data_IF_979888769966
#
_entry.id   IF_979888769966
#
_cell.length_a   1.000
_cell.length_b   1.000
_cell.length_c   1.000
_cell.angle_alpha   90.00
_cell.angle_beta   90.00
_cell.angle_gamma   90.00
#
_symmetry.space_group_name_H-M   'P 1'
#
loop_
_entity.id
_entity.type
_entity.pdbx_description
1 polymer ?
#
# COMPACT_ATOMS: atom_id res chain seq x y z
N UNK A 1 26.88 25.47 55.28
CA UNK A 1 25.89 24.86 53.73
C UNK A 1 25.80 23.82 53.16
N UNK A 2 24.90 22.73 53.88
CA UNK A 2 24.68 21.12 53.62
C UNK A 2 24.41 21.09 52.03
N UNK A 3 25.14 20.68 51.29
CA UNK A 3 25.01 20.30 49.66
C UNK A 3 23.99 18.89 49.62
N UNK A 4 22.39 18.69 49.65
CA UNK A 4 21.46 18.24 49.91
C UNK A 4 22.05 17.83 48.38
N UNK A 5 22.35 16.38 48.04
CA UNK A 5 21.92 15.39 47.05
C UNK A 5 21.12 15.23 46.49
N UNK A 6 20.12 15.20 46.06
CA UNK A 6 18.90 15.04 45.51
C UNK A 6 19.04 13.65 44.44
N UNK A 7 19.26 12.21 44.60
CA UNK A 7 19.61 11.24 43.98
C UNK A 7 17.82 11.12 43.28
N UNK A 8 18.23 11.66 41.48
CA UNK A 8 16.63 11.15 41.02
C UNK A 8 17.34 9.68 40.80
N UNK A 9 16.12 8.89 41.60
CA UNK A 9 15.17 7.38 40.96
C UNK A 9 14.97 7.36 39.76
N UNK A 10 16.11 7.26 38.42
CA UNK A 10 15.14 6.94 37.13
C UNK A 10 14.40 5.51 37.61
N UNK A 11 13.45 5.69 37.82
CA UNK A 11 12.48 4.00 37.32
C UNK A 11 12.19 3.89 36.03
N UNK A 12 13.11 3.06 35.51
CA UNK A 12 13.18 2.93 34.60
C UNK A 12 12.29 1.68 34.48
N UNK A 13 10.79 2.01 33.88
CA UNK A 13 9.84 0.75 34.06
C UNK A 13 10.16 -0.08 32.57
N UNK A 14 11.21 -1.26 32.71
CA UNK A 14 10.92 -2.25 32.30
C UNK A 14 9.77 -2.21 31.87
N UNK A 15 9.34 -1.94 30.86
CA UNK A 15 8.25 -3.17 30.10
C UNK A 15 8.07 -3.79 30.11
N UNK A 16 8.12 -4.95 31.53
CA UNK A 16 8.57 -6.47 31.23
C UNK A 16 6.98 -6.86 30.45
N UNK A 17 7.74 -7.26 29.12
CA UNK A 17 6.34 -8.22 28.34
C UNK A 17 6.31 -9.43 29.24
N UNK A 18 5.19 -9.37 29.49
CA UNK A 18 4.75 -10.77 30.56
C UNK A 18 5.13 -12.11 29.77
N UNK A 19 4.98 -12.78 30.43
CA UNK A 19 5.80 -14.68 29.73
C UNK A 19 3.94 -14.60 29.26
N UNK A 20 4.29 -14.86 27.53
CA UNK A 20 2.84 -15.58 26.82
C UNK A 20 2.59 -17.28 27.37
N UNK A 21 3.78 -17.92 27.61
CA UNK A 21 3.46 -19.28 27.91
C UNK A 21 4.59 -19.21 29.20
N UNK A 22 3.76 -19.68 30.27
CA UNK A 22 4.48 -19.36 31.95
C UNK A 22 5.51 -20.53 31.62
N UNK A 23 5.12 -21.76 31.37
CA UNK A 23 6.45 -23.05 31.56
C UNK A 23 7.05 -22.89 30.01
N UNK A 24 8.32 -22.90 29.80
CA UNK A 24 8.86 -23.43 28.70
C UNK A 24 9.83 -24.11 28.80
N UNK A 25 10.22 -25.13 27.99
CA UNK A 25 11.30 -26.55 27.76
C UNK A 25 12.45 -25.93 27.61
N UNK A 26 12.15 -24.54 27.93
CA UNK A 26 13.79 -23.98 27.07
C UNK A 26 14.46 -23.21 28.26
N UNK A 27 15.81 -22.79 28.55
CA UNK A 27 16.63 -22.38 29.19
C UNK A 27 15.87 -20.86 29.64
N UNK A 28 16.60 -20.44 30.92
CA UNK A 28 15.34 -18.92 31.37
C UNK A 28 16.00 -18.12 30.44
N UNK A 29 17.11 -17.29 29.90
CA UNK A 29 17.31 -16.81 28.64
C UNK A 29 16.47 -16.86 27.47
N UNK A 30 16.80 -17.96 26.98
CA UNK A 30 15.93 -18.82 25.74
C UNK A 30 14.29 -18.08 25.68
N UNK A 31 13.82 -18.94 27.35
CA UNK A 31 12.14 -18.71 27.22
C UNK A 31 11.84 -17.00 26.81
N UNK A 32 12.79 -16.45 27.40
CA UNK A 32 12.56 -14.68 27.98
C UNK A 32 12.54 -14.03 26.57
N UNK A 33 13.49 -14.67 25.12
CA UNK A 33 13.76 -14.08 23.98
C UNK A 33 12.68 -15.15 22.98
N UNK A 34 12.11 -16.26 23.58
CA UNK A 34 11.08 -17.23 22.79
C UNK A 34 9.47 -16.05 23.30
N UNK A 35 9.39 -15.89 24.46
CA UNK A 35 8.21 -15.32 24.93
C UNK A 35 8.20 -13.47 23.89
N UNK A 36 8.97 -13.07 23.71
CA UNK A 36 9.46 -11.89 22.75
C UNK A 36 8.60 -12.21 21.63
N UNK A 37 9.44 -13.57 20.72
CA UNK A 37 9.01 -14.12 20.16
C UNK A 37 7.55 -14.23 19.70
N UNK A 38 7.26 -14.92 20.76
CA UNK A 38 5.35 -15.19 20.60
C UNK A 38 5.04 -13.85 20.58
N UNK A 39 5.20 -12.87 21.07
CA UNK A 39 4.39 -11.71 20.94
C UNK A 39 4.50 -10.74 19.95
N UNK A 40 5.39 -10.69 19.13
CA UNK A 40 5.88 -10.40 17.63
C UNK A 40 5.10 -11.44 16.83
N UNK A 41 4.54 -12.70 16.74
CA UNK A 41 4.02 -13.32 16.53
C UNK A 41 2.52 -13.24 16.65
N UNK A 42 2.29 -13.06 17.33
CA UNK A 42 0.11 -12.89 17.85
C UNK A 42 0.05 -11.57 17.05
N UNK A 43 0.96 -10.52 17.16
CA UNK A 43 1.10 -9.38 16.13
C UNK A 43 1.11 -8.92 14.81
N UNK A 44 1.69 -10.32 14.22
CA UNK A 44 1.51 -10.40 12.82
C UNK A 44 2.95 -10.73 12.30
N UNK A 45 4.06 -10.54 12.89
CA UNK A 45 5.22 -9.69 12.67
C UNK A 45 6.23 -10.58 12.76
N UNK A 46 5.86 -11.45 11.41
CA UNK A 46 6.13 -13.17 11.78
C UNK A 46 7.79 -13.04 10.89
N UNK A 47 8.63 -12.38 10.51
CA UNK A 47 9.93 -12.05 10.50
C UNK A 47 10.95 -11.78 11.47
N UNK A 48 10.20 -10.98 12.12
CA UNK A 48 10.86 -10.32 13.91
C UNK A 48 10.69 -11.59 14.59
N UNK A 49 9.44 -11.86 14.99
CA UNK A 49 9.14 -13.17 15.64
C UNK A 49 10.16 -14.80 15.10
N UNK A 50 10.24 -14.58 13.77
CA UNK A 50 11.44 -15.82 13.39
C UNK A 50 12.71 -15.23 14.18
N UNK A 51 13.22 -14.37 13.63
CA UNK A 51 14.22 -14.11 13.88
C UNK A 51 14.90 -14.19 15.40
N UNK A 52 13.65 -13.77 16.35
CA UNK A 52 14.17 -13.85 17.66
C UNK A 52 13.96 -15.27 18.46
N UNK A 53 13.15 -16.24 17.43
CA UNK A 53 13.27 -17.54 17.83
C UNK A 53 14.22 -18.30 17.58
N UNK A 54 15.19 -18.03 16.44
CA UNK A 54 16.59 -18.11 15.79
C UNK A 54 17.67 -17.50 16.80
N UNK A 55 17.43 -16.47 17.33
CA UNK A 55 18.05 -16.44 18.54
C UNK A 55 17.96 -16.73 19.78
N UNK A 56 17.25 -17.35 20.02
CA UNK A 56 16.71 -18.04 21.58
C UNK A 56 17.33 -19.28 21.19
N UNK A 57 17.31 -20.06 20.06
CA UNK A 57 17.89 -21.28 19.69
C UNK A 57 19.55 -21.30 19.60
N UNK A 58 20.21 -19.85 19.19
CA UNK A 58 21.38 -19.84 19.29
C UNK A 58 21.75 -20.05 20.68
N UNK A 59 20.78 -19.67 22.12
CA UNK A 59 21.09 -19.53 23.43
C UNK A 59 20.73 -20.79 23.87
N UNK A 60 19.96 -21.68 23.39
CA UNK A 60 18.99 -22.98 24.09
C UNK A 60 19.07 -23.65 22.72
N UNK A 61 19.71 -24.72 22.12
CA UNK A 61 19.10 -25.43 20.71
C UNK A 61 18.01 -26.31 20.82
N UNK A 62 17.69 -26.51 21.98
CA UNK A 62 16.59 -28.01 22.83
C UNK A 62 15.35 -26.80 22.60
N UNK A 63 15.52 -25.86 23.18
CA UNK A 63 14.85 -24.83 23.00
C UNK A 63 12.83 -24.93 22.33
N UNK A 64 12.19 -26.02 22.71
CA UNK A 64 10.64 -26.34 22.10
C UNK A 64 10.13 -25.28 22.27
N UNK A 65 10.03 -24.20 22.66
CA UNK A 65 8.85 -22.49 22.29
C UNK A 65 9.56 -21.83 21.12
N UNK A 66 11.04 -22.22 21.17
CA UNK A 66 11.52 -21.40 19.75
C UNK A 66 11.24 -22.13 18.67
N UNK A 67 11.37 -23.24 18.35
CA UNK A 67 10.88 -24.57 17.33
C UNK A 67 9.74 -24.60 17.50
N UNK A 68 8.85 -24.32 17.96
CA UNK A 68 7.35 -24.06 17.51
C UNK A 68 7.08 -22.49 17.03
N UNK A 69 7.44 -21.85 17.49
CA UNK A 69 7.47 -20.38 16.51
C UNK A 69 7.66 -20.24 15.64
N UNK A 70 9.39 -21.10 14.99
CA UNK A 70 10.08 -21.47 13.55
C UNK A 70 8.78 -22.17 12.62
N UNK A 71 8.19 -22.88 13.42
CA UNK A 71 7.25 -24.47 12.86
C UNK A 71 5.64 -23.28 12.49
N UNK A 72 5.23 -22.47 12.95
CA UNK A 72 4.04 -21.54 12.80
C UNK A 72 4.21 -20.27 11.88
N UNK A 73 5.14 -19.71 12.11
CA UNK A 73 5.52 -18.73 10.89
C UNK A 73 5.75 -19.23 9.39
N UNK A 74 6.51 -20.42 9.47
CA UNK A 74 6.43 -21.34 8.07
C UNK A 74 4.98 -21.44 7.26
N UNK A 75 4.14 -21.72 7.97
CA UNK A 75 2.99 -21.66 7.36
C UNK A 75 2.31 -20.47 7.26
N UNK A 76 2.85 -19.27 7.58
CA UNK A 76 2.11 -18.13 7.04
C UNK A 76 2.60 -17.70 5.35
N UNK A 77 3.64 -18.20 4.81
CA UNK A 77 3.53 -18.15 3.32
C UNK A 77 2.65 -19.31 2.74
N UNK A 78 1.69 -20.23 3.39
CA UNK A 78 1.25 -21.08 2.73
C UNK A 78 2.26 -22.45 2.35
N UNK A 79 3.09 -22.88 3.24
CA UNK A 79 4.13 -23.52 2.72
C UNK A 79 3.77 -24.89 4.16
N UNK A 80 3.05 -24.99 3.92
CA UNK A 80 2.21 -26.38 5.07
C UNK A 80 3.26 -27.45 5.17
N UNK A 81 3.44 -27.68 4.13
CA UNK A 81 4.94 -28.66 3.71
C UNK A 81 5.32 -28.21 4.27
N UNK A 82 6.66 -26.98 4.63
CA UNK A 82 8.11 -26.88 5.35
C UNK A 82 7.51 -27.03 7.03
N UNK A 83 6.17 -26.36 7.40
CA UNK A 83 5.47 -26.29 8.66
C UNK A 83 5.65 -27.80 8.99
N UNK A 84 4.76 -29.02 8.34
CA UNK A 84 4.64 -30.30 9.01
C UNK A 84 6.35 -30.77 9.44
N UNK A 85 7.36 -30.83 7.82
CA UNK A 85 8.53 -30.91 8.39
C UNK A 85 9.46 -30.34 9.68
N UNK A 86 9.49 -29.05 9.81
CA UNK A 86 9.46 -28.41 11.34
C UNK A 86 9.48 -29.12 12.78
N UNK A 87 8.13 -29.64 12.20
CA UNK A 87 7.09 -29.68 13.47
C UNK A 87 7.69 -31.27 13.83
N UNK A 88 8.04 -32.33 12.42
CA UNK A 88 8.62 -33.69 12.80
C UNK A 88 10.15 -33.58 13.52
N UNK A 89 10.98 -32.61 13.24
CA UNK A 89 12.38 -32.56 14.23
C UNK A 89 12.17 -31.86 15.35
N UNK A 90 10.83 -31.93 16.05
CA UNK A 90 10.26 -31.44 17.27
C UNK A 90 10.12 -32.72 18.15
N UNK A 91 11.26 -32.77 19.64
CA UNK A 91 10.35 -34.29 20.37
C UNK A 91 10.02 -33.89 21.40
N UNK A 92 8.53 -34.55 20.76
CA UNK A 92 7.23 -34.06 21.85
C UNK A 92 7.39 -34.01 23.45
N UNK A 93 8.04 -35.03 23.60
CA UNK A 93 8.53 -35.74 24.60
C UNK A 93 9.20 -34.57 25.49
N UNK A 94 9.73 -33.84 24.94
CA UNK A 94 10.29 -32.60 25.62
C UNK A 94 9.89 -31.98 26.04
N UNK A 95 8.87 -31.33 25.60
CA UNK A 95 8.17 -30.22 25.44
C UNK A 95 7.52 -30.17 26.99
N UNK A 96 7.29 -28.75 27.34
CA UNK A 96 6.13 -28.22 28.45
C UNK A 96 4.65 -28.46 28.69
N UNK A 97 3.69 -28.90 28.92
CA UNK A 97 2.31 -28.74 29.11
C UNK A 97 1.73 -28.17 28.25
N UNK A 98 1.67 -26.94 28.20
CA UNK A 98 1.58 -25.54 27.24
C UNK A 98 1.89 -25.78 25.42
N UNK A 99 3.51 -26.10 25.57
CA UNK A 99 4.12 -26.57 24.08
C UNK A 99 3.51 -27.08 23.63
N UNK A 100 3.21 -29.11 24.38
CA UNK A 100 2.57 -29.70 23.57
C UNK A 100 1.09 -29.88 23.66
N UNK A 101 0.14 -28.97 23.73
CA UNK A 101 -0.62 -28.04 23.87
C UNK A 101 -1.35 -27.14 21.68
N UNK A 102 0.60 -26.51 22.18
CA UNK A 102 0.41 -25.88 21.04
C UNK A 102 0.90 -26.77 19.77
N UNK A 103 1.95 -27.56 20.02
CA UNK A 103 2.67 -28.57 18.59
C UNK A 103 1.05 -29.61 18.26
N UNK A 104 0.03 -29.78 19.54
CA UNK A 104 -1.11 -30.57 18.88
C UNK A 104 -2.05 -29.99 18.38
N UNK A 105 -2.42 -28.84 18.15
CA UNK A 105 -2.85 -27.92 18.04
C UNK A 105 -2.18 -27.45 16.25
N UNK A 106 -0.82 -27.52 15.99
CA UNK A 106 -0.03 -27.30 15.18
C UNK A 106 0.25 -27.82 14.23
N UNK A 107 -0.01 -29.65 14.24
CA UNK A 107 -0.16 -31.19 14.06
C UNK A 107 -1.31 -31.29 13.34
N UNK A 108 -2.32 -31.05 14.06
CA UNK A 108 -3.40 -31.26 13.26
C UNK A 108 -3.67 -30.30 11.97
N UNK A 109 -5.01 -31.57 11.23
CA UNK A 109 -5.21 -30.48 9.84
C UNK A 109 -6.55 -30.91 10.00
N UNK A 110 -6.91 -31.30 11.02
CA UNK A 110 -8.84 -31.35 11.24
C UNK A 110 -9.00 -29.98 11.81
N UNK A 111 -10.46 -29.45 11.31
CA UNK A 111 -10.51 -28.39 12.77
C UNK A 111 -10.79 -28.68 13.70
N UNK A 112 -12.04 -29.84 13.70
CA UNK A 112 -13.06 -30.31 15.19
C UNK A 112 -12.12 -30.54 16.05
N UNK A 113 -10.94 -31.58 15.94
CA UNK A 113 -9.98 -31.69 16.20
C UNK A 113 -9.25 -31.02 17.45
N UNK A 114 -8.66 -29.83 15.68
CA UNK A 114 -7.82 -28.32 16.41
C UNK A 114 -8.66 -27.63 17.26
N UNK A 115 -9.95 -27.28 17.48
CA UNK A 115 -10.88 -26.70 18.20
C UNK A 115 -10.87 -27.61 19.14
N UNK A 116 -10.93 -28.91 19.79
CA UNK A 116 -10.92 -29.93 21.01
C UNK A 116 -9.45 -29.42 21.62
N UNK A 117 -8.92 -29.73 20.33
CA UNK A 117 -7.21 -29.34 21.34
C UNK A 117 -7.52 -27.91 22.32
N UNK A 118 -7.71 -27.32 21.52
CA UNK A 118 -7.07 -25.94 21.91
C UNK A 118 -8.58 -25.61 23.45
N UNK A 119 -9.64 -26.13 23.32
CA UNK A 119 -10.87 -26.36 24.54
C UNK A 119 -10.00 -26.83 25.61
N UNK A 120 -9.12 -28.23 25.46
CA UNK A 120 -9.14 -29.23 26.72
C UNK A 120 -8.15 -28.30 27.43
N UNK A 121 -6.96 -27.44 26.61
CA UNK A 121 -5.64 -27.16 26.74
C UNK A 121 -6.12 -25.54 27.54
N UNK A 122 -7.50 -25.11 27.13
CA UNK A 122 -7.96 -23.84 28.32
C UNK A 122 -8.30 -24.05 29.55
N UNK A 123 -8.72 -25.48 29.76
CA UNK A 123 -8.97 -25.85 30.72
C UNK A 123 -7.57 -26.41 31.73
N UNK A 124 -7.16 -27.31 30.95
CA UNK A 124 -5.56 -27.59 31.63
C UNK A 124 -4.85 -26.16 32.06
N UNK A 125 -4.63 -24.94 31.50
CA UNK A 125 -3.96 -24.34 31.37
C UNK A 125 -4.58 -23.00 31.56
N UNK A 126 -5.54 -22.68 32.75
CA UNK A 126 -6.17 -21.40 32.66
C UNK A 126 -5.51 -20.22 32.73
N UNK A 127 -4.39 -19.74 33.46
CA UNK A 127 -3.33 -18.90 33.85
C UNK A 127 -2.67 -18.72 32.51
N UNK A 128 -2.82 -19.52 31.31
CA UNK A 128 -1.92 -19.10 30.19
C UNK A 128 -2.56 -18.25 29.39
N UNK A 129 -1.54 -17.02 28.91
CA UNK A 129 -2.55 -16.16 27.80
C UNK A 129 -2.22 -16.75 26.49
N UNK A 130 -1.41 -17.44 26.11
CA UNK A 130 -0.84 -17.61 24.83
C UNK A 130 -1.78 -18.74 24.35
N UNK A 131 -2.16 -20.05 24.96
CA UNK A 131 -3.09 -21.11 25.15
C UNK A 131 -4.93 -20.41 24.83
N UNK A 132 -5.10 -19.78 25.68
CA UNK A 132 -6.35 -18.55 25.65
C UNK A 132 -6.43 -17.90 23.99
N UNK A 133 -5.48 -17.06 24.03
CA UNK A 133 -5.13 -16.46 22.96
C UNK A 133 -5.22 -17.63 21.37
N UNK A 134 -4.89 -18.78 21.21
CA UNK A 134 -5.22 -19.44 20.74
C UNK A 134 -6.49 -19.95 20.30
N UNK A 135 -7.16 -19.90 21.28
CA UNK A 135 -8.44 -20.08 21.35
C UNK A 135 -9.54 -19.37 20.60
N UNK A 136 -9.01 -17.85 20.36
CA UNK A 136 -9.84 -16.77 19.87
C UNK A 136 -10.27 -17.08 18.68
N UNK A 137 -9.67 -17.63 17.80
CA UNK A 137 -10.06 -18.41 16.86
C UNK A 137 -10.92 -17.52 15.74
N UNK A 138 -10.45 -17.27 14.22
CA UNK A 138 -11.46 -16.53 13.60
C UNK A 138 -11.56 -14.75 13.93
N UNK A 139 -12.08 -14.12 13.11
CA UNK A 139 -12.87 -12.89 13.03
C UNK A 139 -14.02 -12.52 14.63
N UNK A 140 -13.95 -13.42 15.53
CA UNK A 140 -15.36 -13.23 16.46
C UNK A 140 -14.61 -12.49 17.88
N UNK A 141 -15.54 -11.13 17.65
CA UNK A 141 -15.37 -10.39 18.69
C UNK A 141 -15.80 -10.73 20.28
N UNK A 142 -16.48 -11.61 20.58
CA UNK A 142 -16.89 -12.55 21.45
C UNK A 142 -15.40 -12.86 22.37
N UNK A 143 -14.72 -13.88 21.29
CA UNK A 143 -13.29 -14.17 21.32
C UNK A 143 -12.34 -13.22 21.97
N UNK A 144 -12.11 -12.43 21.41
CA UNK A 144 -11.27 -11.59 21.15
C UNK A 144 -11.89 -10.38 22.77
N UNK A 145 -12.35 -10.15 23.10
CA UNK A 145 -12.96 -9.54 23.96
C UNK A 145 -12.88 -10.31 25.58
N UNK A 146 -13.17 -11.63 25.27
CA UNK A 146 -13.08 -11.80 26.45
C UNK A 146 -12.23 -12.16 26.78
N UNK A 147 -10.79 -12.63 25.57
CA UNK A 147 -9.27 -12.88 26.21
C UNK A 147 -8.96 -11.38 26.41
N UNK A 148 -9.48 -9.98 25.87
CA UNK A 148 -8.73 -8.87 26.13
C UNK A 148 -9.22 -8.33 27.70
N UNK A 149 -10.35 -8.57 28.00
CA UNK A 149 -10.60 -8.84 29.92
C UNK A 149 -10.17 -10.04 30.52
N UNK A 150 -9.82 -11.00 30.33
CA UNK A 150 -8.92 -11.78 30.84
C UNK A 150 -7.61 -11.53 31.00
N UNK A 151 -6.96 -11.22 29.93
CA UNK A 151 -5.69 -10.88 29.93
C UNK A 151 -5.47 -9.72 29.33
N UNK A 152 -5.84 -8.81 30.08
CA UNK A 152 -5.70 -7.15 30.06
C UNK A 152 -4.13 -6.63 29.28
N UNK A 153 -2.85 -7.37 29.82
CA UNK A 153 -1.70 -7.06 29.54
C UNK A 153 -1.09 -7.51 28.33
N UNK A 154 -1.67 -8.67 27.71
CA UNK A 154 -1.69 -8.89 26.73
C UNK A 154 -2.53 -9.37 25.62
N UNK A 155 -3.23 -8.37 25.25
CA UNK A 155 -4.58 -7.71 24.85
C UNK A 155 -4.39 -7.18 23.31
N UNK A 156 -2.94 -6.54 23.36
CA UNK A 156 -2.80 -5.53 21.87
C UNK A 156 -3.06 -6.28 20.25
N UNK A 157 -2.71 -7.52 20.50
CA UNK A 157 -3.09 -8.12 19.22
C UNK A 157 -5.03 -8.34 18.74
N UNK A 158 -5.42 -8.57 20.13
CA UNK A 158 -7.07 -8.74 20.35
C UNK A 158 -7.95 -7.15 19.81
N UNK A 159 -6.94 -6.34 20.25
CA UNK A 159 -7.68 -5.20 19.91
C UNK A 159 -7.47 -4.73 18.60
N UNK A 160 -5.78 -4.83 17.81
CA UNK A 160 -5.79 -5.25 16.29
C UNK A 160 -7.04 -5.81 15.72
N UNK A 161 -7.46 -6.91 16.48
CA UNK A 161 -8.73 -7.62 15.07
C UNK A 161 -9.79 -7.31 15.65
N UNK A 162 -9.66 -6.77 16.71
CA UNK A 162 -11.51 -5.86 16.94
C UNK A 162 -11.18 -4.94 16.36
N UNK A 163 -10.54 -3.54 16.08
CA UNK A 163 -10.46 -2.92 15.28
C UNK A 163 -10.85 -2.88 13.60
N UNK A 164 -10.02 -4.10 12.84
CA UNK A 164 -10.80 -4.14 11.61
C UNK A 164 -11.81 -4.49 11.45
N UNK A 165 -12.42 -5.31 12.43
CA UNK A 165 -13.82 -5.60 12.56
C UNK A 165 -14.72 -4.83 12.64
N UNK A 166 -14.19 -3.84 13.52
CA UNK A 166 -15.43 -2.85 13.16
C UNK A 166 -15.17 -1.52 11.71
N UNK A 167 -13.61 -1.59 11.32
CA UNK A 167 -13.32 -0.77 9.87
C UNK A 167 -14.35 -1.70 8.85
N UNK A 168 -14.20 -2.96 8.93
CA UNK A 168 -14.96 -3.64 8.06
C UNK A 168 -16.59 -3.77 7.76
N UNK A 169 -16.83 -3.80 9.07
CA UNK A 169 -18.46 -3.83 9.12
C UNK A 169 -18.99 -5.29 9.58
N UNK A 170 -17.71 -6.26 10.27
CA UNK A 170 -17.65 -7.55 10.55
C UNK A 170 -18.80 -7.76 11.61
N UNK A 171 -19.23 -6.78 12.64
CA UNK A 171 -20.02 -6.63 14.02
C UNK A 171 -21.24 -6.25 13.65
N UNK A 172 -21.69 -5.82 12.10
CA UNK A 172 -22.77 -5.17 12.44
C UNK A 172 -23.09 -4.03 10.86
N UNK A 173 -21.67 -2.70 11.35
CA UNK A 173 -22.09 -2.04 10.57
C UNK A 173 -20.36 -1.58 10.80
N UNK A 174 -19.97 -0.57 9.33
CA UNK A 174 -18.78 -0.06 9.41
C UNK A 174 -18.68 1.21 10.64
N UNK A 175 -17.87 0.94 11.54
CA UNK A 175 -17.27 1.99 12.88
C UNK A 175 -16.05 2.42 13.02
N UNK A 176 -16.27 3.43 12.02
CA UNK A 176 -14.64 3.79 12.16
C UNK A 176 -13.59 4.81 13.37
N UNK A 177 -14.58 5.26 14.44
CA UNK A 177 -14.31 5.83 15.92
C UNK A 177 -14.28 4.85 16.67
N UNK A 178 -14.76 3.55 16.67
CA UNK A 178 -14.74 2.48 16.92
C UNK A 178 -13.70 1.63 17.06
N UNK A 179 -13.46 1.73 15.61
CA UNK A 179 -12.33 0.71 15.19
C UNK A 179 -10.94 2.16 15.38
N UNK A 180 -10.77 3.05 15.46
CA UNK A 180 -9.57 4.07 15.93
C UNK A 180 -9.24 3.78 17.00
N UNK A 181 -10.47 4.04 17.81
CA UNK A 181 -9.83 3.87 19.77
C UNK A 181 -9.08 2.33 20.08
N UNK A 182 -9.91 1.31 19.34
CA UNK A 182 -9.26 -0.11 19.66
C UNK A 182 -7.40 -0.16 18.97
N UNK A 183 -7.65 -0.01 17.57
CA UNK A 183 -6.64 0.19 17.25
C UNK A 183 -5.08 1.06 17.99
N UNK A 184 -5.68 2.45 18.57
CA UNK A 184 -4.86 2.78 19.44
C UNK A 184 -4.49 2.40 20.77
N UNK A 185 -5.35 1.92 21.28
CA UNK A 185 -5.28 0.78 22.48
C UNK A 185 -4.01 -0.31 22.01
N UNK A 186 -4.49 -1.13 21.29
CA UNK A 186 -3.52 -2.03 20.60
C UNK A 186 -1.97 -1.16 20.36
N UNK A 187 -2.07 -0.15 19.95
CA UNK A 187 -0.42 0.35 19.51
C UNK A 187 -0.17 0.89 20.84
N UNK A 188 -0.71 1.36 21.89
CA UNK A 188 -0.02 1.49 23.30
C UNK A 188 -0.04 0.32 24.04
N UNK A 189 -0.21 -0.77 23.44
CA UNK A 189 0.35 -2.14 24.15
C UNK A 189 1.51 -2.72 23.74
N UNK A 190 1.86 -2.40 22.08
CA UNK A 190 2.66 -3.23 21.55
C UNK A 190 3.46 -1.89 20.48
N UNK A 191 4.70 -2.16 20.33
CA UNK A 191 5.70 -1.13 19.84
C UNK A 191 6.33 -2.32 18.93
N UNK A 192 5.92 -2.04 17.72
CA UNK A 192 6.50 -2.77 16.69
C UNK A 192 5.33 -2.27 15.39
N UNK A 193 6.42 -2.94 13.88
CA UNK A 193 6.00 -1.95 12.47
C UNK A 193 4.76 -2.20 12.34
N UNK A 194 3.83 -3.33 12.82
CA UNK A 194 2.18 -4.36 12.29
C UNK A 194 1.38 -2.51 13.24
N UNK A 195 1.74 -3.05 14.59
CA UNK A 195 1.12 -1.63 15.38
C UNK A 195 0.61 -0.53 14.56
N UNK A 196 2.40 0.33 13.92
CA UNK A 196 1.96 1.38 12.69
C UNK A 196 1.64 1.25 11.54
N UNK A 197 1.84 0.05 11.18
CA UNK A 197 0.81 -0.16 9.40
C UNK A 197 -0.58 -0.16 10.05
N UNK A 198 -1.11 -1.27 11.56
CA UNK A 198 -2.41 -0.72 11.42
C UNK A 198 -3.06 0.75 11.59
N UNK A 199 -2.30 1.20 12.51
CA UNK A 199 -2.42 2.91 12.77
C UNK A 199 -2.52 3.70 11.56
N UNK A 200 -1.93 3.34 10.88
CA UNK A 200 -1.49 4.20 9.18
C UNK A 200 -2.80 3.92 8.73
N UNK A 201 -3.19 2.24 8.61
CA UNK A 201 -4.56 1.76 7.44
C UNK A 201 -5.73 2.64 8.29
N UNK A 202 -6.03 2.90 9.28
CA UNK A 202 -7.37 3.26 10.01
C UNK A 202 -7.24 4.83 9.85
N UNK A 203 -5.77 5.97 9.86
CA UNK A 203 -5.90 7.21 9.55
C UNK A 203 -6.24 6.94 8.17
N UNK A 204 -6.04 6.64 7.03
CA UNK A 204 -5.92 6.60 5.51
C UNK A 204 -7.59 6.13 5.36
N UNK A 205 -8.33 5.06 6.26
CA UNK A 205 -9.59 5.22 5.98
C UNK A 205 -10.71 6.09 6.52
N UNK A 206 -9.93 7.26 7.14
CA UNK A 206 -10.56 8.28 7.75
C UNK A 206 -10.25 9.35 6.39
N UNK A 207 -9.46 9.20 5.42
CA UNK A 207 -8.77 10.18 4.41
C UNK A 207 -7.60 11.41 5.85
N UNK A 208 -6.80 11.03 6.69
CA UNK A 208 -6.09 11.73 7.26
C UNK A 208 -4.54 10.94 6.65
N UNK A 209 -4.24 11.70 5.25
CA UNK A 209 -3.56 10.78 4.44
C UNK A 209 -1.87 11.42 5.33
N UNK A 210 -1.80 12.33 5.99
CA UNK A 210 -0.43 12.72 6.64
C UNK A 210 -0.09 12.06 7.48
N UNK A 211 -1.15 11.42 8.57
CA UNK A 211 -1.41 10.87 9.95
C UNK A 211 -0.72 9.55 9.25
N UNK A 212 -1.83 9.25 8.23
CA UNK A 212 -0.88 7.71 7.29
C UNK A 212 0.57 7.37 7.57
N UNK A 213 1.10 8.86 6.36
CA UNK A 213 2.35 8.84 6.19
C UNK A 213 3.13 8.58 7.41
N UNK A 214 2.92 9.28 8.31
CA UNK A 214 3.95 9.47 9.47
C UNK A 214 3.89 7.68 10.34
N UNK A 215 2.91 7.41 10.47
CA UNK A 215 2.41 5.66 10.90
C UNK A 215 3.54 4.70 10.24
N UNK A 216 3.00 5.30 8.96
CA UNK A 216 3.62 4.05 7.89
C UNK A 216 5.10 3.90 7.53
N UNK A 217 5.78 5.03 7.81
CA UNK A 217 7.15 5.67 7.90
C UNK A 217 7.64 5.23 9.25
N UNK A 218 7.05 4.68 9.99
CA UNK A 218 7.39 4.15 11.39
C UNK A 218 7.49 2.62 11.30
N UNK A 219 6.15 2.29 10.42
CA UNK A 219 6.29 0.51 10.26
C UNK A 219 7.39 0.17 9.29
N UNK A 220 7.38 1.18 8.46
CA UNK A 220 8.89 0.98 7.39
C UNK A 220 9.96 1.01 8.45
N UNK A 221 10.46 1.62 9.14
CA UNK A 221 11.54 2.08 9.92
C UNK A 221 11.84 0.90 10.94
N UNK A 222 11.05 0.37 11.40
CA UNK A 222 11.19 -0.98 12.13
C UNK A 222 11.57 -2.25 11.36
N UNK A 223 10.98 -2.17 9.84
CA UNK A 223 11.03 -3.49 9.05
C UNK A 223 11.38 -3.00 7.74
N UNK A 224 12.19 -2.06 7.33
CA UNK A 224 12.89 -1.74 5.87
C UNK A 224 12.53 -2.75 4.88
N UNK A 225 13.00 -3.69 4.73
CA UNK A 225 12.52 -5.10 3.82
C UNK A 225 11.53 -5.34 3.95
N UNK A 226 10.39 -5.19 4.33
CA UNK A 226 8.49 -5.43 4.15
C UNK A 226 8.51 -4.58 2.27
N UNK A 227 8.40 -5.43 1.74
CA UNK A 227 7.76 -4.39 0.12
C UNK A 227 6.73 -3.77 0.77
N UNK A 228 5.46 -4.89 1.48
CA UNK A 228 4.20 -4.12 2.10
C UNK A 228 4.12 -2.63 2.47
N UNK A 229 5.08 -2.50 3.36
CA UNK A 229 5.15 -1.26 3.96
C UNK A 229 5.52 -0.11 3.01
N UNK A 230 6.55 -0.79 2.36
CA UNK A 230 7.04 0.21 1.43
C UNK A 230 6.14 1.03 0.20
N UNK A 231 4.83 -0.18 -0.46
CA UNK A 231 4.12 -0.16 -1.13
C UNK A 231 2.87 0.97 -0.66
N UNK A 232 2.60 0.90 0.43
CA UNK A 232 1.48 1.60 1.28
C UNK A 232 2.09 3.02 1.60
N UNK A 233 3.35 2.96 1.93
CA UNK A 233 4.13 4.56 2.33
C UNK A 233 3.95 5.31 0.92
N UNK A 234 3.98 4.59 -0.14
CA UNK A 234 4.36 5.60 -1.22
C UNK A 234 2.89 5.88 -1.54
N UNK A 235 1.51 4.57 -1.67
CA UNK A 235 0.05 5.28 -1.62
C UNK A 235 -0.16 6.43 -0.92
N UNK A 236 0.25 6.45 0.18
CA UNK A 236 -0.38 7.17 1.28
C UNK A 236 0.07 8.35 0.89
N UNK A 237 1.51 8.67 0.58
CA UNK A 237 2.37 10.05 0.50
C UNK A 237 1.77 10.44 -1.00
N UNK A 238 1.13 9.76 -1.83
CA UNK A 238 0.71 10.80 -3.15
C UNK A 238 -0.72 10.96 -2.57
N UNK A 239 -1.22 10.16 -1.52
CA UNK A 239 -3.04 10.75 -1.04
C UNK A 239 -2.24 11.99 -0.31
N UNK A 240 -1.58 11.89 0.55
CA UNK A 240 -1.32 13.43 1.08
C UNK A 240 -1.32 14.65 0.30
N UNK A 241 -0.22 13.72 -0.92
CA UNK A 241 -0.01 15.23 -2.11
C UNK A 241 -0.94 15.75 -2.96
N UNK A 242 -2.02 14.83 -3.00
CA UNK A 242 -3.14 14.40 -4.30
C UNK A 242 -3.16 16.32 -5.04
N UNK A 243 -3.13 17.59 -4.24
CA UNK A 243 -3.35 18.46 -4.79
C UNK A 243 -1.89 18.96 -5.67
N UNK A 244 -1.11 18.54 -5.68
CA UNK A 244 0.49 19.06 -6.02
C UNK A 244 1.05 18.02 -7.38
N UNK A 245 0.14 16.80 -7.20
CA UNK A 245 -0.12 15.36 -7.85
C UNK A 245 -1.09 16.16 -9.23
N UNK A 246 -1.96 17.00 -8.84
CA UNK A 246 -3.46 17.32 -9.81
C UNK A 246 -2.31 18.31 -10.81
N UNK A 247 -1.53 19.36 -10.14
CA UNK A 247 -1.19 20.41 -10.79
C UNK A 247 -0.15 20.23 -11.37
N UNK A 248 0.68 19.24 -10.88
CA UNK A 248 1.88 18.84 -11.77
C UNK A 248 1.51 17.63 -13.08
N UNK A 249 0.41 17.00 -13.14
CA UNK A 249 -0.26 16.01 -14.09
C UNK A 249 -0.70 17.19 -15.30
N UNK A 250 -1.46 18.84 -14.52
CA UNK A 250 -1.93 19.67 -15.24
C UNK A 250 -0.70 20.07 -16.08
N UNK A 251 0.60 20.35 -15.39
CA UNK A 251 1.49 21.32 -16.45
C UNK A 251 2.20 20.03 -17.29
N UNK A 252 2.25 18.88 -16.85
CA UNK A 252 3.00 18.04 -17.73
C UNK A 252 2.00 17.95 -19.01
N UNK A 253 0.33 18.47 -18.85
CA UNK A 253 -0.19 17.84 -20.19
C UNK A 253 -0.10 19.14 -20.86
N UNK A 254 0.35 20.42 -20.55
CA UNK A 254 0.54 21.59 -21.00
C UNK A 254 1.74 21.43 -21.78
N UNK A 255 3.04 21.29 -20.91
CA UNK A 255 4.09 21.11 -21.50
C UNK A 255 4.30 20.20 -22.54
N UNK A 256 3.63 18.73 -22.76
CA UNK A 256 3.60 17.96 -24.01
C UNK A 256 2.82 18.84 -25.10
N UNK A 257 1.54 19.51 -24.59
CA UNK A 257 1.01 20.49 -25.96
C UNK A 257 1.67 20.83 -26.42
N UNK A 258 2.89 22.10 -25.64
CA UNK A 258 3.37 23.12 -26.28
C UNK A 258 4.20 21.99 -26.65
N UNK A 259 5.00 21.05 -26.62
CA UNK A 259 6.17 20.57 -27.59
C UNK A 259 5.72 20.32 -28.39
N UNK A 260 4.26 19.67 -28.46
CA UNK A 260 3.67 19.26 -30.31
C UNK A 260 3.78 20.49 -30.46
N UNK A 261 2.78 21.53 -30.33
CA UNK A 261 2.41 22.63 -31.30
C UNK A 261 3.80 23.38 -31.59
N UNK A 262 5.20 22.69 -31.06
CA UNK A 262 6.27 23.41 -31.52
C UNK A 262 7.01 22.64 -32.54
N UNK A 263 6.56 21.64 -32.70
CA UNK A 263 7.38 20.45 -33.24
C UNK A 263 8.73 19.88 -32.23
N UNK A 264 8.59 20.17 -31.50
CA UNK A 264 10.04 20.04 -30.44
C UNK A 264 9.91 18.45 -29.87
N UNK A 265 10.59 17.58 -30.81
CA UNK A 265 10.79 16.29 -30.58
C UNK A 265 11.39 16.20 -29.48
N UNK A 266 12.34 16.35 -29.37
CA UNK A 266 13.15 16.16 -27.73
C UNK A 266 12.57 16.55 -26.46
N UNK A 267 11.60 17.56 -26.84
CA UNK A 267 10.86 18.00 -25.46
C UNK A 267 9.61 16.84 -25.60
N UNK A 268 9.05 16.32 -26.64
CA UNK A 268 7.94 15.59 -26.38
C UNK A 268 8.48 14.04 -25.94
N UNK A 269 9.43 13.70 -26.57
CA UNK A 269 10.16 12.37 -26.07
C UNK A 269 10.18 12.53 -24.28
N UNK A 270 10.62 12.96 -24.03
CA UNK A 270 10.57 13.29 -22.20
C UNK A 270 9.06 12.84 -21.73
N UNK A 271 8.34 13.32 -22.37
CA UNK A 271 6.89 12.70 -22.05
C UNK A 271 6.27 11.30 -22.30
N UNK A 272 7.21 10.62 -22.84
CA UNK A 272 6.44 9.53 -23.59
C UNK A 272 7.62 8.14 -23.16
N UNK A 273 6.80 7.09 -22.78
CA UNK A 273 7.37 5.89 -21.94
C UNK A 273 8.25 5.32 -23.41
N UNK A 274 9.59 4.84 -23.68
CA UNK A 274 9.69 4.17 -24.84
C UNK A 274 9.03 2.64 -25.18
N UNK A 275 8.99 2.51 -24.05
CA UNK A 275 8.19 0.96 -24.47
C UNK A 275 6.61 1.25 -24.40
N UNK A 276 5.79 2.31 -24.08
CA UNK A 276 4.78 2.59 -24.60
C UNK A 276 4.41 3.44 -25.61
N UNK A 277 3.12 2.84 -26.55
CA UNK A 277 2.87 3.52 -28.00
C UNK A 277 1.78 4.55 -27.77
N UNK A 278 1.72 5.84 -28.04
CA UNK A 278 1.07 6.72 -27.46
C UNK A 278 -0.43 6.34 -28.91
N UNK A 279 -1.20 6.06 -28.47
CA UNK A 279 -2.67 5.75 -29.30
C UNK A 279 -3.16 7.41 -29.18
N UNK A 280 -3.33 8.15 -30.13
CA UNK A 280 -4.38 9.08 -30.48
C UNK A 280 -5.25 8.68 -31.29
N UNK A 281 -6.72 9.63 -31.01
CA UNK A 281 -7.54 9.68 -32.16
C UNK A 281 -8.04 11.04 -32.06
N UNK A 282 -7.74 11.32 -33.31
CA UNK A 282 -8.01 13.17 -33.77
C UNK A 282 -8.86 13.05 -35.25
N UNK A 283 -9.00 12.23 -35.99
CA UNK A 283 -9.48 12.17 -36.84
C UNK A 283 -11.12 12.80 -37.40
N UNK A 284 -11.85 12.78 -38.15
CA UNK A 284 -13.13 12.77 -38.37
C UNK A 284 -14.01 11.69 -38.68
N UNK A 285 -12.80 10.70 -38.82
CA UNK A 285 -13.27 9.40 -39.33
C UNK A 285 -13.28 8.50 -38.23
N UNK A 286 -12.37 8.52 -36.90
CA UNK A 286 -12.60 8.22 -35.68
C UNK A 286 -11.34 6.76 -35.52
N UNK A 287 -10.35 6.90 -36.63
CA UNK A 287 -9.37 5.66 -36.27
C UNK A 287 -8.70 6.26 -34.80
N UNK A 288 -7.77 5.33 -34.93
CA UNK A 288 -6.74 5.27 -33.91
C UNK A 288 -5.28 5.50 -34.38
N UNK A 289 -4.38 6.47 -33.91
CA UNK A 289 -2.83 5.97 -34.82
C UNK A 289 -2.31 5.86 -33.80
N UNK A 290 -0.94 5.26 -33.76
CA UNK A 290 0.25 5.39 -32.89
C UNK A 290 0.77 7.33 -33.30
N UNK A 291 0.77 7.84 -32.05
CA UNK A 291 1.81 8.79 -32.12
C UNK A 291 2.98 8.85 -31.68
N UNK A 292 4.05 8.84 -32.89
CA UNK A 292 5.31 8.48 -32.50
C UNK A 292 6.22 9.76 -32.90
N UNK A 293 7.06 10.01 -32.22
CA UNK A 293 8.40 10.97 -33.09
C UNK A 293 8.31 11.16 -34.38
N UNK A 294 7.79 9.79 -35.31
CA UNK A 294 7.91 9.66 -37.02
C UNK A 294 6.81 10.70 -37.31
N UNK A 295 5.51 10.45 -36.43
CA UNK A 295 4.16 11.44 -36.58
C UNK A 295 3.91 12.74 -35.83
N UNK A 296 5.29 12.76 -35.53
CA UNK A 296 5.20 14.49 -34.89
C UNK A 296 5.75 15.67 -36.09
N UNK A 297 4.77 15.43 -37.30
CA UNK A 297 4.81 16.35 -38.41
C UNK A 297 3.83 17.50 -38.42
N UNK A 298 4.29 18.28 -37.72
CA UNK A 298 3.59 19.56 -38.37
C UNK A 298 3.44 20.06 -39.52
N UNK A 299 2.07 20.04 -40.39
CA UNK A 299 2.02 20.12 -41.67
C UNK A 299 2.62 21.72 -42.03
N UNK A 300 3.59 21.62 -43.11
CA UNK A 300 3.91 23.06 -42.52
C UNK A 300 2.68 24.13 -43.79
N UNK A 301 1.75 23.58 -44.30
CA UNK A 301 0.58 24.10 -44.72
C UNK A 301 -0.40 24.67 -43.83
N UNK A 302 -0.26 24.95 -42.07
CA UNK A 302 -0.92 25.32 -41.37
C UNK A 302 0.21 25.36 -40.00
N UNK A 303 -0.39 26.95 -40.07
CA UNK A 303 0.49 27.31 -38.15
C UNK A 303 -0.84 27.77 -37.57
N UNK A 304 -0.69 27.37 -36.34
CA UNK A 304 -1.58 27.92 -34.87
C UNK A 304 -1.31 29.10 -34.57
N UNK A 305 -2.32 29.69 -34.39
CA UNK A 305 -2.86 31.29 -34.11
C UNK A 305 -2.88 31.17 -32.58
N UNK A 306 -3.47 30.34 -31.79
CA UNK A 306 -3.89 30.48 -30.64
C UNK A 306 -4.18 28.90 -30.26
N UNK A 307 -3.73 28.18 -29.33
CA UNK A 307 -4.24 27.11 -28.43
C UNK A 307 -4.17 27.22 -26.91
N UNK A 308 -5.38 26.53 -26.66
CA UNK A 308 -5.22 26.72 -24.73
C UNK A 308 -5.74 25.67 -24.62
N UNK A 309 -5.77 24.77 -23.18
CA UNK A 309 -6.30 24.19 -22.71
C UNK A 309 -6.70 24.37 -21.42
N UNK A 310 -8.30 24.33 -21.53
CA UNK A 310 -9.12 25.02 -20.49
C UNK A 310 -10.27 23.30 -19.98
N UNK A 311 -10.47 23.81 -18.47
CA UNK A 311 -11.19 22.84 -17.77
C UNK A 311 -10.38 21.71 -17.45
N UNK A 312 -9.65 21.66 -17.19
CA UNK A 312 -8.36 20.46 -16.97
C UNK A 312 -9.08 19.70 -15.56
N UNK A 313 -9.35 19.08 -15.66
CA UNK A 313 -9.78 17.50 -14.52
C UNK A 313 -8.86 16.18 -14.26
N UNK A 314 -8.45 16.27 -13.48
CA UNK A 314 -7.58 15.12 -13.12
C UNK A 314 -8.21 14.02 -12.41
N UNK A 315 -8.30 12.82 -12.60
CA UNK A 315 -8.56 11.47 -11.88
C UNK A 315 -7.59 10.35 -11.64
N UNK A 316 -7.38 9.98 -10.38
CA UNK A 316 -6.04 9.02 -10.44
C UNK A 316 -7.26 7.50 -9.85
N UNK A 317 -6.04 6.57 -10.36
CA UNK A 317 -6.84 5.30 -9.91
C UNK A 317 -6.11 5.18 -8.46
N UNK A 318 -6.51 3.76 -7.87
CA UNK A 318 -6.57 3.55 -6.43
C UNK A 318 -5.34 4.09 -5.90
N UNK A 319 -4.65 3.45 -6.67
CA UNK A 319 -2.94 2.88 -6.53
C UNK A 319 -1.96 4.47 -6.62
N UNK A 320 -3.17 5.52 -7.08
CA UNK A 320 -2.00 6.59 -7.95
C UNK A 320 -0.86 6.25 -8.43
N UNK A 321 -1.42 5.38 -9.21
CA UNK A 321 0.15 4.63 -10.53
C UNK A 321 -0.50 5.33 -11.53
N UNK A 322 -1.73 5.47 -11.90
CA UNK A 322 -2.56 5.78 -13.33
C UNK A 322 -3.19 7.78 -13.02
N UNK A 323 -3.05 8.10 -14.05
CA UNK A 323 -3.85 9.55 -13.79
C UNK A 323 -4.87 9.84 -15.49
N UNK A 324 -5.61 10.10 -15.41
CA UNK A 324 -6.42 10.45 -16.63
C UNK A 324 -7.41 11.75 -16.54
N UNK A 325 -6.22 12.60 -17.05
CA UNK A 325 -6.63 14.00 -17.73
C UNK A 325 -8.29 14.35 -18.31
N UNK A 326 -9.12 14.81 -18.16
CA UNK A 326 -9.82 15.06 -19.05
C UNK A 326 -9.67 17.10 -19.52
N UNK A 327 -9.85 17.59 -20.46
CA UNK A 327 -10.03 19.14 -20.99
C UNK A 327 -10.70 19.05 -22.14
N UNK A 328 -11.17 20.59 -22.26
CA UNK A 328 -10.98 21.26 -23.42
C UNK A 328 -10.07 21.82 -24.13
N UNK A 329 -9.71 21.17 -25.51
CA UNK A 329 -8.59 22.51 -25.96
C UNK A 329 -9.26 23.10 -27.05
N UNK A 330 -9.16 24.55 -26.72
CA UNK A 330 -9.54 25.40 -28.34
C UNK A 330 -8.23 26.31 -28.64
N UNK A 331 -8.76 27.00 -30.19
CA UNK A 331 -7.84 27.72 -30.44
C UNK A 331 -8.29 27.94 -31.71
N UNK A 332 -7.33 28.10 -32.59
CA UNK A 332 -7.65 28.43 -34.15
C UNK A 332 -6.53 28.32 -34.91
N UNK A 333 -6.10 27.95 -35.79
CA UNK A 333 -4.78 27.68 -37.30
C UNK A 333 -5.54 28.53 -38.40
N UNK A 334 -4.38 29.11 -38.70
CA UNK A 334 -4.48 29.60 -40.49
C UNK A 334 -3.54 28.50 -41.90
N UNK A 335 -4.85 27.93 -42.64
CA UNK A 335 -4.14 26.99 -43.73
C UNK A 335 -4.24 27.29 -44.83
N UNK A 336 -2.85 27.23 -45.23
CA UNK A 336 -2.38 28.05 -46.75
C UNK A 336 -2.71 26.85 -47.32
N UNK A 337 -3.27 27.14 -48.33
CA UNK A 337 -3.88 26.39 -49.63
C UNK A 337 -2.97 26.76 -50.73
N UNK A 338 -2.79 26.14 -51.35
CA UNK A 338 -1.94 26.51 -52.92
C UNK A 338 -3.29 26.47 -53.78
N UNK A 339 -3.65 27.54 -54.60
CA UNK A 339 -4.61 27.08 -55.40
C UNK A 339 -4.06 27.06 -56.62
N UNK A 340 -4.04 25.93 -57.66
CA UNK A 340 -3.73 25.53 -58.75
C UNK A 340 -4.64 26.52 -59.55
N UNK A 341 -4.89 27.68 -59.14
CA UNK A 341 -4.96 29.17 -59.99
C UNK A 341 -4.29 30.10 -60.01
N UNK A 342 -4.13 30.44 -60.99
CA UNK A 342 -2.89 31.86 -61.42
C UNK A 342 -3.70 33.30 -60.88
N UNK A 343 -2.79 34.01 -60.82
CA UNK A 343 -3.20 35.56 -60.85
C UNK A 343 -3.25 36.05 -62.42
N UNK A 344 -3.26 37.29 -62.54
CA UNK A 344 -3.29 37.49 -63.66
C UNK A 344 -1.98 38.22 -64.64
N UNK A 345 -0.83 37.97 -63.57
CA UNK A 345 0.55 37.64 -63.56
C UNK A 345 1.05 36.54 -63.68
N UNK A 346 0.13 35.53 -64.02
CA UNK A 346 0.52 34.09 -63.89
C UNK A 346 1.77 33.00 -62.59
N UNK A 347 1.19 34.35 -61.41
CA UNK A 347 1.48 33.41 -59.88
C UNK A 347 0.30 32.61 -59.68
N UNK A 348 1.05 31.48 -58.75
CA UNK A 348 0.01 30.88 -58.10
C UNK A 348 -1.10 31.59 -57.15
N UNK A 349 -2.23 31.87 -56.91
CA UNK A 349 -2.85 32.26 -55.79
C UNK A 349 -2.59 31.66 -54.69
N UNK A 350 -2.01 31.85 -53.64
CA UNK A 350 -2.20 31.55 -52.71
C UNK A 350 -3.47 32.01 -51.50
N UNK A 351 -4.33 31.08 -51.48
CA UNK A 351 -5.38 31.32 -50.19
C UNK A 351 -5.25 30.85 -48.79
N UNK A 352 -5.36 31.86 -48.07
CA UNK A 352 -5.25 31.35 -46.32
C UNK A 352 -6.39 31.59 -45.91
N UNK A 353 -6.88 30.20 -45.02
CA UNK A 353 -8.30 30.36 -43.92
C UNK A 353 -7.84 29.72 -42.40
N UNK A 354 -8.65 30.66 -42.12
CA UNK A 354 -8.45 30.99 -40.59
C UNK A 354 -9.91 29.76 -40.20
N UNK A 355 -9.23 28.48 -39.34
CA UNK A 355 -10.02 27.57 -38.98
C UNK A 355 -10.17 27.47 -37.39
N UNK A 356 -11.46 27.82 -36.85
CA UNK A 356 -11.55 27.34 -35.64
C UNK A 356 -11.58 26.11 -35.09
N UNK A 357 -10.47 26.14 -33.84
CA UNK A 357 -10.33 24.77 -33.35
C UNK A 357 -11.14 24.49 -32.02
N UNK A 358 -12.20 23.62 -31.71
CA UNK A 358 -12.71 23.41 -30.60
C UNK A 358 -12.89 21.45 -30.28
N UNK A 359 -12.45 21.28 -29.49
CA UNK A 359 -12.33 19.75 -29.36
C UNK A 359 -12.23 19.52 -27.40
N UNK A 360 -12.96 18.23 -27.42
CA UNK A 360 -12.76 17.84 -25.74
C UNK A 360 -11.73 16.72 -25.74
N UNK A 361 -10.84 16.86 -25.06
CA UNK A 361 -9.68 15.36 -24.85
C UNK A 361 -9.58 15.14 -23.76
N UNK A 362 -8.83 13.70 -23.54
CA UNK A 362 -8.44 13.34 -22.47
C UNK A 362 -7.23 12.64 -22.95
N UNK A 363 -6.17 12.53 -21.32
CA UNK A 363 -4.90 11.34 -21.68
C UNK A 363 -4.87 10.98 -20.64
N UNK A 364 -3.76 9.62 -20.95
CA UNK A 364 -3.84 8.57 -19.68
C UNK A 364 -2.41 8.76 -19.38
N UNK A 365 -2.00 9.23 -17.87
CA UNK A 365 -0.21 9.54 -17.13
C UNK A 365 -0.19 8.28 -16.87
N UNK A 366 0.75 7.66 -16.59
CA UNK A 366 1.22 5.99 -15.88
C UNK A 366 2.25 6.79 -15.12
N UNK A 367 2.72 6.62 -13.47
CA UNK A 367 3.87 6.63 -13.47
C UNK A 367 4.62 5.54 -13.39
N UNK A 368 5.90 6.05 -13.90
CA UNK A 368 7.07 4.84 -14.45
C UNK A 368 8.40 5.34 -13.42
N UNK A 369 9.33 4.51 -13.50
CA UNK A 369 10.75 4.81 -12.33
C UNK A 369 11.23 6.17 -13.38
N UNK A 370 10.85 6.54 -14.39
CA UNK A 370 11.33 7.85 -14.87
C UNK A 370 10.55 9.12 -15.10
N UNK A 371 9.64 9.00 -13.51
CA UNK A 371 8.64 9.45 -13.17
C UNK A 371 7.30 9.60 -14.34
N UNK A 372 6.55 10.88 -14.45
CA UNK A 372 4.86 10.44 -15.20
C UNK A 372 5.07 10.14 -16.97
N UNK A 373 4.67 8.93 -17.22
CA UNK A 373 4.68 9.29 -18.95
C UNK A 373 3.27 8.87 -19.43
N UNK A 374 2.75 10.08 -20.56
CA UNK A 374 1.79 9.68 -21.16
C UNK A 374 1.69 8.26 -22.06
N UNK A 375 0.54 7.47 -22.29
CA UNK A 375 0.41 6.52 -22.77
C UNK A 375 -0.67 6.00 -23.58
N UNK A 376 -1.41 7.28 -23.76
CA UNK A 376 -2.84 7.69 -24.80
C UNK A 376 -3.18 9.29 -24.51
N UNK A 377 -3.58 9.80 -25.63
CA UNK A 377 -4.30 10.67 -25.76
C UNK A 377 -5.65 10.21 -26.40
N UNK A 378 -6.87 11.40 -26.85
CA UNK A 378 -7.87 11.04 -27.21
C UNK A 378 -8.71 12.45 -27.67
N UNK A 379 -8.61 13.06 -28.64
CA UNK A 379 -9.23 14.51 -29.13
C UNK A 379 -10.61 13.93 -29.95
N UNK A 380 -11.35 15.20 -29.88
CA UNK A 380 -13.07 14.49 -30.37
C UNK A 380 -13.55 16.25 -30.85
N UNK A 381 -13.77 15.90 -32.18
CA UNK A 381 -14.70 17.62 -32.16
C UNK A 381 -15.64 17.59 -31.24
N UNK A 382 -15.71 19.14 -31.02
CA UNK A 382 -17.12 19.65 -29.93
C UNK A 382 -18.13 19.92 -30.61
N UNK A 383 -19.59 19.84 -30.80
CA UNK A 383 -20.50 20.15 -31.44
C UNK A 383 -20.37 20.26 -32.66
N UNK A 384 -19.73 19.94 -33.77
CA UNK A 384 -19.74 20.06 -35.20
C UNK A 384 -18.47 21.75 -35.40
N UNK A 385 -17.68 21.12 -35.09
CA UNK A 385 -16.40 22.03 -34.77
C UNK A 385 -15.43 20.98 -36.02
N UNK A 386 -15.16 21.68 -36.43
CA UNK A 386 -13.68 20.57 -37.17
C UNK A 386 -12.82 20.01 -36.22
N UNK A 387 -11.97 18.77 -36.52
CA UNK A 387 -10.92 18.61 -35.78
C UNK A 387 -9.61 19.10 -36.46
N UNK A 388 -8.45 18.85 -36.17
CA UNK A 388 -7.47 18.83 -37.34
C UNK A 388 -7.33 18.69 -38.46
N UNK A 389 -7.06 19.43 -40.07
CA UNK A 389 -7.23 18.72 -41.24
C UNK A 389 -6.04 17.75 -41.36
N UNK A 390 -6.48 16.57 -42.20
CA UNK A 390 -5.58 15.00 -42.08
C UNK A 390 -4.40 15.71 -43.21
#
# INVERSE_FOLDING_TARGET
MKKIYILFFIIVSSLGYGQMIQKTSCSKKASEISNKAINHMINLEFLTARGMAEAALMVDENCGCAKLVIARVSSANKDYGTRANKLKMIDRSSLSGEEKVWYDALSSSDKEKYSVIQKEGEVMFPKSPFIHYLATGGLNFISYKAFAEKFPKYASSAYNMMSYGYLRGDYGSVDKEKAMEYVKKSQSMHDGPNAYDSMAEHYASLGEFDKAVENQLKAYDYATFSSPYQIKLREYSRKANNEELVKNIEKLQSDMQDAILKGDKEAFKKFTHPDITISTGDSNLGEFYDFSEENLKLDENFTWDSFELENMKVYFSTDMNTAVITFYAKGGYTMNRSSELFDLNGNLKSTSEFIEYSTRASSVWVNTDQGWKTMHSNFAPNKGKIGLPQ
#
